data_IF_231741124781
#
_entry.id   IF_231741124781
#
_cell.length_a   1.000
_cell.length_b   1.000
_cell.length_c   1.000
_cell.angle_alpha   90.00
_cell.angle_beta   90.00
_cell.angle_gamma   90.00
#
_symmetry.space_group_name_H-M   'P 1'
#
loop_
_entity.id
_entity.type
_entity.pdbx_description
1 polymer ?
#
# COMPACT_ATOMS: atom_id res chain seq x y z
N UNK A 1 -13.38 -23.22 -29.40
CA UNK A 1 -12.12 -23.19 -28.57
C UNK A 1 -12.34 -22.31 -27.76
N UNK A 2 -12.57 -22.46 -26.23
CA UNK A 2 -12.53 -22.11 -25.05
C UNK A 2 -11.07 -22.12 -24.61
N UNK A 3 -10.63 -20.85 -24.65
CA UNK A 3 -9.45 -20.59 -24.31
C UNK A 3 -9.10 -20.91 -22.52
N UNK A 4 -8.17 -21.81 -22.42
CA UNK A 4 -7.64 -22.49 -21.37
C UNK A 4 -7.22 -21.49 -20.37
N UNK A 5 -7.59 -21.42 -19.10
CA UNK A 5 -7.22 -20.69 -18.32
C UNK A 5 -5.74 -19.47 -17.81
N UNK A 6 -6.77 -18.18 -17.99
CA UNK A 6 -6.38 -17.19 -18.11
C UNK A 6 -6.25 -16.78 -16.74
N UNK A 7 -5.21 -17.44 -15.79
CA UNK A 7 -5.07 -17.56 -14.30
C UNK A 7 -3.64 -16.77 -14.49
N UNK A 8 -3.72 -15.84 -13.48
CA UNK A 8 -2.15 -15.34 -14.13
C UNK A 8 -0.79 -16.69 -12.96
N UNK A 9 -0.09 -16.34 -13.17
CA UNK A 9 1.34 -17.53 -12.73
C UNK A 9 1.67 -16.61 -11.38
N UNK A 10 1.55 -17.47 -10.50
CA UNK A 10 2.03 -16.89 -9.52
C UNK A 10 3.47 -18.19 -8.73
N UNK A 11 4.10 -17.46 -8.38
CA UNK A 11 5.70 -18.27 -7.82
C UNK A 11 5.73 -18.81 -6.61
N UNK A 12 4.82 -18.24 -5.79
CA UNK A 12 4.78 -18.60 -4.08
C UNK A 12 6.11 -18.70 -3.10
N UNK A 13 6.93 -17.91 -3.52
CA UNK A 13 8.32 -18.44 -3.21
C UNK A 13 8.49 -16.97 -2.41
N UNK A 14 7.54 -16.16 -2.57
CA UNK A 14 7.66 -15.07 -1.52
C UNK A 14 8.19 -15.33 -0.01
N UNK A 15 9.26 -14.96 0.81
CA UNK A 15 9.35 -15.06 2.30
C UNK A 15 8.96 -13.61 3.18
N UNK A 16 8.88 -14.30 4.40
CA UNK A 16 8.25 -13.17 5.26
C UNK A 16 9.34 -12.35 5.42
N UNK A 17 10.32 -12.38 5.61
CA UNK A 17 11.40 -11.22 5.15
C UNK A 17 11.02 -10.08 4.16
N UNK A 18 10.65 -10.77 2.96
CA UNK A 18 10.50 -9.64 2.00
C UNK A 18 9.26 -8.96 2.26
N UNK A 19 8.19 -9.36 2.47
CA UNK A 19 6.91 -8.87 3.05
C UNK A 19 6.97 -8.07 4.33
N UNK A 20 7.72 -8.34 5.31
CA UNK A 20 8.26 -7.08 6.30
C UNK A 20 8.82 -5.92 5.47
N UNK A 21 9.99 -6.37 4.69
CA UNK A 21 10.65 -5.26 4.15
C UNK A 21 9.60 -4.41 3.20
N UNK A 22 8.54 -5.13 2.79
CA UNK A 22 7.65 -3.87 1.85
C UNK A 22 7.10 -3.36 2.50
N UNK A 23 6.27 -3.90 3.65
CA UNK A 23 5.69 -3.07 4.72
C UNK A 23 6.38 -2.00 5.21
N UNK A 24 7.55 -2.23 5.49
CA UNK A 24 8.37 -1.02 6.10
C UNK A 24 8.81 0.10 4.86
N UNK A 25 8.54 -0.29 3.68
CA UNK A 25 8.91 0.62 2.62
C UNK A 25 7.67 1.59 2.25
N UNK A 26 6.91 0.60 2.15
CA UNK A 26 4.68 1.66 2.35
C UNK A 26 4.76 2.36 3.55
N UNK A 27 5.19 2.11 4.31
CA UNK A 27 4.73 2.52 5.75
C UNK A 27 5.86 4.01 5.54
N UNK A 28 6.81 3.60 4.93
CA UNK A 28 8.12 5.00 4.51
C UNK A 28 7.52 6.04 3.29
N UNK A 29 6.69 5.34 2.61
CA UNK A 29 5.98 5.91 2.02
C UNK A 29 4.95 6.71 2.07
N UNK A 30 4.15 6.27 2.89
CA UNK A 30 2.74 6.95 3.99
C UNK A 30 3.50 8.83 4.40
N UNK A 31 4.09 8.59 5.41
CA UNK A 31 4.76 9.63 5.79
C UNK A 31 5.35 10.60 4.75
N UNK A 32 6.09 10.19 3.93
CA UNK A 32 6.32 10.87 2.79
C UNK A 32 5.44 11.83 2.07
N UNK A 33 4.09 11.10 1.64
CA UNK A 33 2.98 11.61 1.03
C UNK A 33 2.43 12.46 2.08
N UNK A 34 2.32 12.04 3.33
CA UNK A 34 1.76 13.27 4.47
C UNK A 34 2.69 14.43 4.27
N UNK A 35 4.17 14.26 4.20
CA UNK A 35 4.71 15.19 4.28
C UNK A 35 4.65 16.54 3.11
N UNK A 36 4.74 15.67 1.78
CA UNK A 36 4.25 16.07 0.77
C UNK A 36 3.10 17.44 0.55
N UNK A 37 2.06 16.54 1.45
CA UNK A 37 0.69 16.79 1.08
C UNK A 37 0.63 18.18 2.18
N UNK A 38 1.41 18.32 3.22
CA UNK A 38 1.61 19.67 4.04
C UNK A 38 2.68 20.54 3.09
N UNK A 39 3.30 20.02 2.31
CA UNK A 39 4.03 21.24 1.66
C UNK A 39 3.25 21.41 0.20
N UNK A 40 2.41 21.03 -0.20
CA UNK A 40 1.65 21.61 -1.31
C UNK A 40 0.48 22.51 -0.76
N UNK A 41 0.09 22.57 0.90
CA UNK A 41 -0.72 22.90 1.87
C UNK A 41 -0.18 24.52 2.07
N UNK A 42 1.16 24.04 2.07
CA UNK A 42 2.03 25.49 2.35
C UNK A 42 2.28 26.42 1.09
N UNK A 43 2.25 25.90 -0.15
CA UNK A 43 2.56 26.40 -1.16
C UNK A 43 0.58 26.66 -1.96
N UNK A 44 0.27 26.46 -1.45
CA UNK A 44 -1.32 26.69 -1.96
C UNK A 44 -1.71 25.30 -3.21
N UNK A 45 -0.73 24.33 -3.28
CA UNK A 45 -0.59 23.63 -4.41
C UNK A 45 -2.14 22.59 -4.32
N UNK A 46 -3.43 23.00 -4.86
CA UNK A 46 -4.52 22.02 -4.76
C UNK A 46 -4.41 20.93 -5.41
N UNK A 47 -3.84 20.68 -6.36
CA UNK A 47 -3.61 19.68 -7.26
C UNK A 47 -2.71 18.15 -6.81
N UNK A 48 -1.34 18.79 -6.30
CA UNK A 48 -0.40 18.16 -5.18
C UNK A 48 -0.98 17.47 -4.17
N UNK A 49 -2.19 18.41 -3.59
CA UNK A 49 -2.78 18.10 -2.49
C UNK A 49 -3.82 16.83 -2.37
N UNK A 50 -4.17 16.81 -3.49
CA UNK A 50 -5.63 15.97 -4.41
C UNK A 50 -4.65 14.77 -4.16
N UNK A 51 -3.71 14.94 -5.04
CA UNK A 51 -2.59 13.47 -5.46
C UNK A 51 -2.24 13.12 -4.31
N UNK A 52 -1.47 13.87 -3.80
CA UNK A 52 -0.88 12.92 -1.93
C UNK A 52 -1.94 12.45 -1.27
N UNK A 53 -3.25 13.08 -1.24
CA UNK A 53 -4.12 12.54 -0.52
C UNK A 53 -4.85 10.63 -1.07
N UNK A 54 -4.69 10.66 -2.59
CA UNK A 54 -4.79 9.63 -3.18
C UNK A 54 -3.94 8.62 -2.83
N UNK A 55 -2.64 8.75 -2.97
CA UNK A 55 -1.58 8.30 -3.08
C UNK A 55 -1.35 7.63 -1.61
N UNK A 56 -1.83 8.53 -0.65
CA UNK A 56 -2.16 7.99 0.80
C UNK A 56 -2.72 7.05 1.28
N UNK A 57 -4.38 7.17 0.60
CA UNK A 57 -4.88 6.07 0.73
C UNK A 57 -5.24 5.48 0.61
N UNK A 58 -4.20 4.98 -0.81
CA UNK A 58 -4.44 3.74 -1.87
C UNK A 58 -2.87 3.13 -0.69
N UNK A 59 -2.49 3.91 -0.74
CA UNK A 59 -1.13 3.02 0.00
C UNK A 59 -1.43 2.47 1.50
N UNK A 60 -2.55 2.74 2.43
CA UNK A 60 -3.03 2.12 3.75
C UNK A 60 -3.62 1.09 3.15
N UNK A 61 -4.37 1.27 2.20
CA UNK A 61 -5.15 -0.21 1.88
C UNK A 61 -4.03 -1.32 1.73
N UNK A 62 -2.78 -1.17 0.99
CA UNK A 62 -1.63 -2.01 1.00
C UNK A 62 -1.13 -2.37 2.05
N UNK A 63 -0.80 -1.10 3.00
CA UNK A 63 0.28 -1.35 4.52
C UNK A 63 -0.76 -2.99 5.17
N UNK A 64 -1.90 -2.04 5.17
CA UNK A 64 -2.95 -3.15 5.72
C UNK A 64 -3.29 -4.46 5.64
N UNK A 65 -3.14 -4.54 3.96
CA UNK A 65 -3.06 -5.95 3.53
C UNK A 65 -1.64 -6.79 4.12
N UNK A 66 -0.82 -6.03 3.88
CA UNK A 66 0.57 -6.78 4.12
C UNK A 66 0.51 -6.79 5.99
N UNK A 67 -0.05 -5.99 6.75
CA UNK A 67 -0.37 -6.64 8.19
C UNK A 67 -0.64 -7.66 7.96
N UNK A 68 -2.33 -8.01 7.67
CA UNK A 68 -2.98 -8.66 7.71
C UNK A 68 -2.12 -9.99 7.02
N UNK A 69 -1.45 -10.09 6.17
CA UNK A 69 -0.97 -11.47 5.47
C UNK A 69 0.52 -11.87 6.58
N UNK A 70 0.75 -10.73 7.36
CA UNK A 70 1.75 -11.42 8.27
C UNK A 70 1.18 -11.77 9.56
N UNK A 71 0.06 -11.57 9.79
CA UNK A 71 -0.76 -12.16 10.81
C UNK A 71 -0.69 -11.04 12.31
N UNK A 72 -0.65 -9.44 12.28
CA UNK A 72 -0.34 -8.88 13.05
C UNK A 72 -1.67 -8.69 13.73
N UNK A 73 -1.45 -9.05 15.14
CA UNK A 73 -2.25 -9.15 15.67
C UNK A 73 -3.55 -7.64 16.53
N UNK A 74 -4.38 -7.87 16.09
CA UNK A 74 -5.67 -7.08 15.89
C UNK A 74 -5.96 -6.83 14.36
N UNK A 75 -5.42 -7.25 13.52
CA UNK A 75 -5.88 -7.11 12.46
C UNK A 75 -6.91 -8.60 11.70
N UNK A 76 -8.25 -8.70 11.74
CA UNK A 76 -8.96 -9.35 11.24
C UNK A 76 -9.27 -9.98 9.93
N UNK A 77 -9.03 -8.58 9.78
CA UNK A 77 -9.53 -8.62 7.81
C UNK A 77 -8.77 -7.68 7.30
N UNK A 78 -8.22 -7.07 6.14
CA UNK A 78 -7.48 -6.21 5.34
C UNK A 78 -8.59 -5.34 4.41
N UNK A 79 -9.82 -5.37 4.62
CA UNK A 79 -10.71 -4.84 3.85
C UNK A 79 -11.61 -3.99 4.73
N UNK A 80 -11.96 -4.33 6.22
CA UNK A 80 -12.55 -3.23 7.13
C UNK A 80 -11.93 -2.51 7.50
#
# INVERSE_FOLDING_TARGET
>A
MSSEDDTPYRSYNRTWAEIENMLEEAEKRLVQWKDWYEQCRKTGDLDGMKESARSHKALQGVVKTLKWALGEEGIDTPLE
#
